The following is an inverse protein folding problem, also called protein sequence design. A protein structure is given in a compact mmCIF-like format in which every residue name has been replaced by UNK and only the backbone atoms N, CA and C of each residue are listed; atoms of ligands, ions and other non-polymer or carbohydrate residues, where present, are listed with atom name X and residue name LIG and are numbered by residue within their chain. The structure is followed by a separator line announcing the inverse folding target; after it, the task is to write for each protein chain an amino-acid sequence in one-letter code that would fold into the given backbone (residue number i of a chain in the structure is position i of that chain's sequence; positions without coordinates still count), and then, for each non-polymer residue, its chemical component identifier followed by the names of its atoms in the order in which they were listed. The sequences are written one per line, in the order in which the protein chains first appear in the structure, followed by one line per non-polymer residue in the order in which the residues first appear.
data_IF_963918411942
#
_entry.id   IF_963918411942
#
_cell.length_a   1.000
_cell.length_b   1.000
_cell.length_c   1.000
_cell.angle_alpha   90.00
_cell.angle_beta   90.00
_cell.angle_gamma   90.00
#
_symmetry.space_group_name_H-M   'P 1'
#
loop_
_entity.id
_entity.type
_entity.pdbx_description
1 polymer ?
#
# COMPACT_ATOMS: atom_id res chain seq x y z
N UNK A 1 -6.27 -33.32 -12.86
CA UNK A 1 -6.59 -33.14 -11.41
C UNK A 1 -5.37 -32.08 -11.57
N UNK A 2 -6.19 -30.63 -11.86
CA UNK A 2 -5.33 -29.54 -11.68
C UNK A 2 -4.80 -29.44 -10.05
N UNK A 3 -3.73 -29.47 -9.14
CA UNK A 3 -3.83 -29.40 -7.79
C UNK A 3 -3.84 -28.00 -7.96
N UNK A 4 -5.04 -27.60 -7.29
CA UNK A 4 -4.87 -26.17 -6.49
C UNK A 4 -3.90 -25.90 -6.16
N UNK A 5 -2.86 -25.42 -6.58
CA UNK A 5 -1.40 -24.74 -5.62
C UNK A 5 -1.67 -23.38 -4.96
N UNK A 6 -2.19 -23.91 -3.89
CA UNK A 6 -2.65 -22.57 -2.60
C UNK A 6 -0.96 -21.70 -2.71
N UNK A 7 -1.33 -20.82 -3.88
CA UNK A 7 0.33 -19.93 -3.62
C UNK A 7 -0.02 -19.37 -1.91
N UNK A 8 0.42 -19.61 -0.98
CA UNK A 8 1.08 -18.86 0.07
C UNK A 8 1.01 -18.07 0.13
N UNK A 9 0.16 -17.02 -0.83
CA UNK A 9 0.60 -15.54 -0.63
C UNK A 9 0.95 -15.09 0.99
N UNK A 10 1.87 -14.51 0.89
CA UNK A 10 2.04 -13.50 2.31
C UNK A 10 0.55 -12.40 3.10
N UNK A 11 0.91 -12.00 3.87
CA UNK A 11 -0.20 -10.93 4.15
C UNK A 11 -0.14 -9.54 3.04
N UNK A 12 -1.09 -9.07 2.70
CA UNK A 12 -1.58 -8.34 2.36
C UNK A 12 -0.73 -6.96 2.69
N UNK A 13 -0.14 -5.99 2.07
CA UNK A 13 0.40 -4.60 2.47
C UNK A 13 -0.79 -3.99 2.60
N UNK A 14 -1.06 -3.39 3.96
CA UNK A 14 -1.98 -2.87 4.91
C UNK A 14 -1.75 -1.20 4.74
N UNK A 15 -2.95 -0.77 3.97
CA UNK A 15 -2.67 1.14 3.92
C UNK A 15 -3.56 1.05 5.35
N UNK A 16 -2.80 2.53 6.00
CA UNK A 16 -3.62 3.68 6.98
C UNK A 16 -3.99 4.39 6.42
N UNK A 17 -5.06 4.63 6.42
CA UNK A 17 -5.96 6.09 5.96
C UNK A 17 -5.92 6.72 7.46
N UNK A 18 -5.12 7.51 7.64
CA UNK A 18 -4.89 8.78 8.98
C UNK A 18 -5.89 10.08 8.63
N UNK A 19 -7.22 10.31 9.50
CA UNK A 19 -7.71 11.49 9.76
C UNK A 19 -6.55 12.78 10.19
N UNK A 20 -6.33 13.87 9.54
CA UNK A 20 -5.73 14.46 10.66
C UNK A 20 -6.53 16.04 10.46
N UNK A 21 -6.01 16.92 11.11
CA UNK A 21 -6.72 17.87 11.10
C UNK A 21 -5.37 18.94 10.21
N UNK A 22 -6.94 19.77 9.73
CA UNK A 22 -6.55 20.44 8.26
C UNK A 22 -5.27 21.62 9.01
N UNK A 23 -3.98 21.40 9.02
CA UNK A 23 -3.24 22.42 9.95
C UNK A 23 -1.86 22.19 9.33
N UNK A 24 -1.16 23.39 9.37
CA UNK A 24 0.60 23.16 9.19
C UNK A 24 1.00 22.54 10.26
N UNK A 25 1.84 21.61 9.74
CA UNK A 25 2.90 20.45 10.50
C UNK A 25 1.75 18.90 10.98
N UNK A 26 0.60 18.97 10.98
CA UNK A 26 -0.23 17.54 11.69
C UNK A 26 1.29 16.43 10.65
N UNK A 27 0.85 16.30 9.22
CA UNK A 27 1.57 15.71 8.87
C UNK A 27 3.11 14.91 9.08
N UNK A 28 3.68 16.56 9.51
CA UNK A 28 4.94 15.79 9.67
C UNK A 28 5.39 15.57 11.25
N UNK A 29 4.10 15.88 12.11
CA UNK A 29 4.09 15.67 13.38
C UNK A 29 3.36 14.01 13.63
N UNK A 30 2.64 13.61 12.42
CA UNK A 30 2.21 11.96 12.76
C UNK A 30 3.58 10.82 12.09
N UNK A 31 4.47 11.58 11.39
CA UNK A 31 5.54 10.91 10.43
C UNK A 31 6.57 10.83 12.05
N UNK A 32 6.87 12.07 12.27
CA UNK A 32 7.75 12.16 13.66
C UNK A 32 7.17 10.85 14.00
N UNK A 33 6.21 10.86 14.74
CA UNK A 33 5.60 9.70 16.01
C UNK A 33 6.12 8.27 15.57
N UNK A 34 5.47 8.06 14.26
CA UNK A 34 5.75 7.14 13.47
C UNK A 34 7.72 6.65 13.94
N UNK A 35 8.19 7.37 13.91
CA UNK A 35 10.08 7.36 13.48
C UNK A 35 10.33 6.91 14.40
N UNK A 36 9.92 7.88 15.91
CA UNK A 36 9.95 7.52 17.33
C UNK A 36 9.66 6.82 17.73
N UNK A 37 9.28 5.21 17.22
CA UNK A 37 8.48 4.45 17.51
C UNK A 37 9.38 3.02 16.92
N UNK A 38 10.22 3.56 15.84
CA UNK A 38 11.04 3.08 14.60
C UNK A 38 10.08 2.39 14.10
N UNK A 39 9.28 3.27 13.63
CA UNK A 39 8.24 2.51 12.27
C UNK A 39 8.12 3.41 11.12
N UNK A 40 8.48 2.87 10.26
CA UNK A 40 9.08 3.67 8.84
C UNK A 40 7.64 3.97 7.81
N UNK A 41 8.10 5.07 7.17
CA UNK A 41 6.91 5.44 6.32
C UNK A 41 7.06 5.03 4.80
N UNK A 42 6.64 3.84 4.53
CA UNK A 42 7.13 3.72 2.89
C UNK A 42 6.54 3.69 1.84
N UNK A 43 5.17 4.41 2.42
CA UNK A 43 4.39 4.93 1.20
C UNK A 43 3.61 6.08 1.67
N UNK A 44 2.82 7.21 0.90
CA UNK A 44 2.71 8.51 1.28
C UNK A 44 1.46 8.75 0.54
N UNK A 45 0.30 8.98 0.42
CA UNK A 45 -0.37 9.82 -0.43
C UNK A 45 -1.27 10.57 0.66
N UNK A 46 -1.56 12.00 0.11
CA UNK A 46 -2.33 12.85 0.50
C UNK A 46 -3.74 13.22 0.36
N UNK A 47 -4.75 13.42 0.79
CA UNK A 47 -5.83 14.16 0.52
C UNK A 47 -6.50 14.82 1.52
N UNK A 48 -6.13 16.14 0.34
CA UNK A 48 -6.87 17.68 1.68
C UNK A 48 -8.46 17.50 0.85
N UNK A 49 -8.82 17.38 2.50
CA UNK A 49 -10.96 18.15 1.95
C UNK A 49 -11.27 19.55 2.61
N UNK A 50 -11.71 19.81 2.80
CA UNK A 50 -12.89 21.05 3.42
C UNK A 50 -12.32 21.54 5.01
N UNK A 51 -12.14 20.13 5.91
CA UNK A 51 -12.52 19.88 7.23
C UNK A 51 -11.12 18.96 7.41
N UNK A 52 -10.68 18.28 6.32
CA UNK A 52 -9.40 17.46 7.23
C UNK A 52 -8.67 16.77 5.94
N UNK A 53 -7.44 16.29 6.54
CA UNK A 53 -6.46 15.89 5.80
C UNK A 53 -6.52 14.66 5.70
N UNK A 54 -6.71 13.85 4.94
CA UNK A 54 -6.25 12.78 4.52
C UNK A 54 -4.79 11.67 4.43
N UNK A 55 -4.20 11.12 5.16
CA UNK A 55 -2.92 10.76 4.87
C UNK A 55 -3.04 9.20 4.58
N UNK A 56 -3.03 8.95 3.79
CA UNK A 56 -2.79 7.29 3.73
C UNK A 56 -1.64 6.70 3.45
N UNK A 57 -0.96 5.89 4.56
CA UNK A 57 0.32 5.68 4.65
C UNK A 57 0.53 3.81 4.49
N UNK A 58 1.78 3.79 4.20
CA UNK A 58 2.27 2.17 3.96
C UNK A 58 3.50 2.59 5.22
N UNK A 59 3.70 1.34 5.96
CA UNK A 59 4.78 1.13 6.96
C UNK A 59 5.39 0.31 7.24
N UNK A 60 6.00 0.05 7.87
CA UNK A 60 6.95 -1.22 7.94
C UNK A 60 7.06 -2.00 8.84
N UNK A 61 6.02 -1.54 9.73
CA UNK A 61 5.15 -2.39 11.01
C UNK A 61 4.00 -2.07 11.48
N UNK A 62 3.35 -2.31 10.45
CA UNK A 62 1.83 -1.92 10.62
C UNK A 62 1.19 -2.37 12.01
N UNK A 63 0.97 -3.49 12.80
CA UNK A 63 0.78 -3.97 14.24
C UNK A 63 1.00 -2.95 15.33
N UNK A 64 2.91 -2.27 15.23
CA UNK A 64 2.51 -1.57 16.20
C UNK A 64 2.11 0.14 15.47
N UNK A 65 2.19 0.84 14.66
CA UNK A 65 1.48 1.46 14.11
C UNK A 65 -0.10 1.43 14.57
N UNK A 66 -0.86 0.63 14.11
CA UNK A 66 -2.19 0.42 14.66
C UNK A 66 -2.10 0.72 16.33
N UNK A 67 -1.29 0.02 16.79
CA UNK A 67 -1.54 0.05 17.86
C UNK A 67 -1.31 1.12 18.96
N UNK A 68 0.02 2.32 18.50
CA UNK A 68 0.19 3.34 18.70
C UNK A 68 -0.93 4.36 17.99
N UNK A 69 -1.22 4.52 17.43
CA UNK A 69 -2.81 4.99 16.92
C UNK A 69 -3.81 5.22 17.78
N UNK A 70 -4.00 3.67 18.07
CA UNK A 70 -5.33 3.68 19.14
C UNK A 70 -4.90 4.37 20.33
N UNK A 71 -3.52 4.06 21.22
CA UNK A 71 -2.98 4.49 22.00
C UNK A 71 -3.17 6.31 22.31
N UNK A 72 -2.58 6.55 21.24
CA UNK A 72 -2.91 8.31 21.03
C UNK A 72 -4.20 8.49 20.55
N UNK A 73 -5.27 7.73 20.50
CA UNK A 73 -6.48 8.87 20.13
C UNK A 73 -6.87 9.17 18.11
N UNK A 74 -5.60 8.69 17.63
CA UNK A 74 -5.44 8.99 16.45
C UNK A 74 -6.60 8.20 15.64
N UNK A 75 -7.80 9.65 14.46
CA UNK A 75 -8.51 8.11 14.31
C UNK A 75 -7.90 7.69 12.48
N UNK A 76 -8.30 6.87 12.64
CA UNK A 76 -7.75 5.72 10.85
C UNK A 76 -8.40 4.70 10.63
N UNK A 77 -8.20 4.09 9.55
CA UNK A 77 -9.18 3.18 9.20
C UNK A 77 -7.83 2.27 8.33
N UNK A 78 -8.05 1.13 7.72
CA UNK A 78 -7.39 0.25 7.25
C UNK A 78 -7.87 -0.10 6.06
N UNK A 79 -7.19 -0.88 4.97
CA UNK A 79 -7.70 -1.48 4.08
C UNK A 79 -6.19 -2.50 3.35
N UNK A 80 -6.51 -2.96 2.47
CA UNK A 80 -5.42 -3.88 1.60
C UNK A 80 -4.95 -3.36 0.77
N UNK A 81 -4.12 -3.73 0.13
CA UNK A 81 -3.10 -3.05 -1.16
C UNK A 81 -2.68 -4.31 -2.00
N UNK A 82 -3.15 -3.60 -3.70
CA UNK A 82 -1.98 -4.80 -4.00
C UNK A 82 -0.95 -3.88 -4.50
N UNK A 83 0.53 -4.62 -4.17
CA UNK A 83 1.36 -3.78 -4.41
C UNK A 83 2.13 -4.57 -5.35
N UNK A 84 2.74 -4.05 -6.51
CA UNK A 84 3.14 -4.65 -7.79
C UNK A 84 5.04 -4.10 -7.92
N UNK A 85 6.33 -5.19 -7.75
CA UNK A 85 7.02 -4.19 -8.09
C UNK A 85 7.26 -4.22 -10.07
N UNK A 86 7.22 -2.91 -10.11
CA UNK A 86 8.30 -2.81 -11.50
C UNK A 86 9.40 -2.63 -11.55
N UNK A 87 9.65 -3.85 -12.82
CA UNK A 87 11.26 -3.63 -13.17
C UNK A 87 11.19 -3.33 -14.33
N UNK A 88 12.69 -2.88 -14.88
CA UNK A 88 13.14 -2.04 -16.22
C UNK A 88 13.07 -3.19 -17.35
N UNK A 89 12.92 -4.17 -16.81
CA UNK A 89 12.99 -5.16 -18.47
C UNK A 89 11.84 -5.95 -17.90
N UNK A 90 10.55 -5.75 -17.07
CA UNK A 90 9.61 -6.15 -16.66
C UNK A 90 8.20 -5.71 -17.18
N UNK A 91 6.90 -6.35 -17.06
CA UNK A 91 6.29 -5.20 -17.65
C UNK A 91 5.86 -4.30 -16.71
N UNK A 92 5.28 -2.88 -17.57
CA UNK A 92 5.49 -1.29 -17.14
C UNK A 92 4.19 -1.17 -16.25
N UNK A 93 3.86 0.52 -16.31
CA UNK A 93 2.32 0.76 -15.59
C UNK A 93 1.47 0.71 -16.44
N UNK A 94 1.52 0.56 -18.04
CA UNK A 94 0.17 0.69 -18.50
C UNK A 94 0.33 -0.95 -19.50
N UNK A 95 0.91 -1.63 -18.88
CA UNK A 95 0.08 -3.01 -18.84
C UNK A 95 -0.02 -3.85 -17.66
N UNK A 96 0.07 -3.17 -16.87
CA UNK A 96 -0.89 -3.20 -15.10
C UNK A 96 -2.07 -2.52 -15.42
N UNK A 97 -2.05 -2.01 -15.34
CA UNK A 97 -3.63 -1.02 -16.08
C UNK A 97 -4.80 -1.53 -17.13
N UNK A 98 -3.81 -1.96 -18.14
CA UNK A 98 -4.47 -2.51 -19.16
C UNK A 98 -4.90 -4.21 -18.73
N UNK A 99 -4.07 -4.83 -17.83
CA UNK A 99 -4.23 -5.93 -17.27
C UNK A 99 -5.74 -5.84 -16.80
N UNK A 100 -5.70 -4.75 -15.70
CA UNK A 100 -6.76 -4.64 -14.64
C UNK A 100 -7.75 -4.14 -15.21
N UNK A 101 -7.92 -4.05 -16.59
CA UNK A 101 -9.00 -3.06 -17.94
C UNK A 101 -9.43 -4.16 -18.12
N UNK A 102 -8.86 -5.09 -19.15
CA UNK A 102 -9.48 -6.30 -19.94
C UNK A 102 -9.87 -7.21 -18.27
N UNK A 103 -9.51 -7.40 -17.13
CA UNK A 103 -10.07 -8.03 -16.55
C UNK A 103 -11.67 -7.29 -15.78
N UNK A 104 -11.87 -6.05 -16.39
CA UNK A 104 -13.30 -5.19 -15.71
C UNK A 104 -12.83 -4.89 -14.22
N UNK A 105 -11.67 -4.88 -13.81
CA UNK A 105 -11.40 -4.81 -12.54
C UNK A 105 -11.04 -3.31 -11.93
N UNK A 106 -11.75 -2.54 -11.43
CA UNK A 106 -11.77 -1.22 -10.65
C UNK A 106 -10.28 -0.44 -10.38
N UNK A 107 -9.99 0.39 -10.38
CA UNK A 107 -8.71 0.91 -9.66
C UNK A 107 -9.47 2.32 -8.60
N UNK A 108 -9.81 1.75 -7.39
CA UNK A 108 -9.80 3.15 -6.25
C UNK A 108 -8.91 3.96 -6.50
N UNK A 109 -7.59 3.95 -6.15
CA UNK A 109 -6.50 4.94 -5.89
C UNK A 109 -5.84 3.76 -6.32
N UNK A 110 -4.28 4.74 -6.49
CA UNK A 110 -3.21 4.12 -6.57
C UNK A 110 -2.40 5.23 -6.40
N UNK A 111 -0.84 4.87 -5.72
CA UNK A 111 0.33 5.58 -5.48
C UNK A 111 1.66 4.63 -5.63
N UNK A 112 3.03 5.74 -6.39
CA UNK A 112 3.82 5.36 -6.02
C UNK A 112 4.54 4.70 -4.18
N UNK A 113 4.89 3.66 -4.08
CA UNK A 113 6.27 3.63 -2.83
C UNK A 113 7.16 4.30 -2.82
N UNK A 114 7.72 4.55 -1.75
CA UNK A 114 9.03 4.91 -1.68
C UNK A 114 9.99 4.00 -1.98
N UNK A 115 11.09 4.45 -2.65
CA UNK A 115 12.33 3.27 -3.06
C UNK A 115 12.65 2.33 -1.85
N UNK A 116 12.35 1.21 -2.24
CA UNK A 116 13.02 0.36 -1.30
C UNK A 116 14.67 0.75 -1.44
N UNK A 117 15.39 0.14 -0.10
CA UNK A 117 17.16 0.33 -0.37
C UNK A 117 17.53 -0.38 -1.69
N UNK A 118 17.14 -1.47 -2.36
CA UNK A 118 17.67 -1.89 -3.35
C UNK A 118 16.98 -1.22 -4.87
N UNK A 119 16.14 -0.11 -4.57
CA UNK A 119 15.81 0.99 -5.86
C UNK A 119 14.84 0.64 -6.73
N UNK A 120 13.93 -0.44 -6.15
CA UNK A 120 12.94 -0.84 -6.97
C UNK A 120 11.55 0.27 -6.31
N UNK A 121 11.26 0.30 -7.84
CA UNK A 121 9.94 0.99 -7.94
C UNK A 121 8.79 0.03 -7.55
N UNK A 122 7.93 0.40 -7.05
CA UNK A 122 6.68 -0.46 -6.41
C UNK A 122 4.87 0.70 -6.30
N UNK A 123 4.19 0.01 -6.90
CA UNK A 123 2.62 0.44 -7.27
C UNK A 123 2.06 -0.05 -6.20
N UNK A 124 1.39 0.77 -5.60
CA UNK A 124 0.32 0.02 -4.45
C UNK A 124 -0.99 0.72 -4.89
N UNK A 125 -2.32 -0.28 -5.18
CA UNK A 125 -3.54 0.01 -5.68
C UNK A 125 -4.62 -0.52 -4.38
N UNK A 126 -5.21 0.05 -4.93
CA UNK A 126 -6.67 -0.36 -3.98
C UNK A 126 -7.62 -0.87 -4.99
N UNK A 127 -8.55 -2.05 -5.00
CA UNK A 127 -9.26 -2.24 -5.95
C UNK A 127 -10.30 -3.01 -5.24
N UNK A 128 -11.14 -3.03 -5.91
CA UNK A 128 -12.54 -3.91 -6.16
C UNK A 128 -12.28 -5.46 -5.07
N UNK A 129 -11.49 -5.94 -6.32
CA UNK A 129 -11.63 -7.77 -5.73
C UNK A 129 -9.72 -7.72 -5.28
N UNK A 130 -9.53 -7.78 -4.24
CA UNK A 130 -8.15 -7.60 -3.91
C UNK A 130 -7.13 -9.43 -4.80
N UNK A 131 -8.23 -10.23 -4.18
CA UNK A 131 -7.65 -11.99 -4.96
C UNK A 131 -7.65 -12.02 -6.52
N UNK A 132 -8.79 -11.44 -6.94
CA UNK A 132 -8.83 -11.30 -8.48
C UNK A 132 -8.10 -10.85 -9.08
N UNK A 133 -7.56 -9.18 -7.90
CA UNK A 133 -6.53 -8.51 -8.98
C UNK A 133 -5.37 -9.49 -8.89
N UNK A 134 -4.97 -9.86 -8.08
CA UNK A 134 -3.74 -9.93 -7.73
C UNK A 134 -3.03 -11.61 -8.35
N UNK A 135 -4.41 -12.57 -8.84
CA UNK A 135 -4.47 -13.76 -9.99
C UNK A 135 -4.38 -13.14 -10.71
N UNK A 136 -4.55 -11.95 -11.88
CA UNK A 136 -4.85 -11.59 -12.53
C UNK A 136 -3.38 -10.77 -13.03
N UNK A 137 -2.62 -9.59 -12.23
CA UNK A 137 -1.25 -9.46 -12.21
C UNK A 137 -0.36 -10.46 -12.28
N UNK A 138 -0.32 -11.47 -11.16
CA UNK A 138 0.59 -12.43 -11.25
C UNK A 138 0.52 -13.51 -12.67
N UNK A 139 -0.65 -13.85 -13.54
CA UNK A 139 -0.59 -13.99 -14.90
C UNK A 139 0.08 -13.28 -15.87
N UNK A 140 -0.19 -12.01 -15.69
CA UNK A 140 0.19 -10.95 -16.78
C UNK A 140 2.02 -10.65 -16.39
N UNK A 141 2.68 -11.83 -15.38
CA UNK A 141 4.10 -11.30 -15.12
C UNK A 141 4.59 -10.46 -14.15
N UNK A 142 3.73 -9.91 -13.70
CA UNK A 142 3.77 -8.80 -12.37
C UNK A 142 4.58 -9.63 -11.29
N UNK A 143 5.30 -9.13 -10.23
CA UNK A 143 5.83 -9.56 -8.86
C UNK A 143 5.05 -8.54 -8.14
N UNK A 144 4.56 -9.33 -7.27
CA UNK A 144 3.55 -8.77 -6.30
C UNK A 144 4.09 -8.86 -5.28
N UNK A 145 4.17 -7.77 -4.23
CA UNK A 145 4.79 -7.98 -2.92
C UNK A 145 3.50 -7.97 -1.97
N UNK A 146 4.45 -8.25 -0.54
CA UNK A 146 3.70 -8.51 0.39
C UNK A 146 4.17 -7.74 1.79
N UNK A 147 3.32 -7.37 2.68
CA UNK A 147 3.58 -6.78 4.02
C UNK A 147 5.23 -7.59 4.30
N UNK A 148 5.52 -8.22 4.61
CA UNK A 148 6.40 -9.03 5.30
C UNK A 148 7.77 -8.71 3.99
N UNK A 149 7.52 -8.38 2.79
CA UNK A 149 8.37 -7.74 1.49
C UNK A 149 8.98 -6.42 1.96
N UNK A 150 7.71 -5.62 2.87
CA UNK A 150 8.26 -4.24 2.87
C UNK A 150 8.66 -3.82 4.63
N UNK A 151 8.60 -5.14 5.82
CA UNK A 151 8.66 -4.87 6.77
C UNK A 151 10.44 -4.94 6.94
N UNK A 152 11.04 -5.63 6.04
CA UNK A 152 12.68 -5.54 6.57
C UNK A 152 13.42 -3.92 6.56
#
# INVERSE_FOLDING_TARGET
MESDTIIDHGEPVRQFSVLLPNRAGALAAMVKLLRAHAIEVIGLSVQDSRDATIARIVVSDPDSAEHLFMEKGIPHTTCELVVIAMRESGPGLLQCLDSLMIAETNVDFAYALLPCPEGQSMLAMHVEDYEFAVAILHQSGFKLMYQEDLSR
#
